data_IF_298129643592
#
_entry.id   IF_298129643592
#
_cell.length_a   1.000
_cell.length_b   1.000
_cell.length_c   1.000
_cell.angle_alpha   90.00
_cell.angle_beta   90.00
_cell.angle_gamma   90.00
#
_symmetry.space_group_name_H-M   'P 1'
#
loop_
_entity.id
_entity.type
_entity.pdbx_description
1 polymer ?
#
# COMPACT_ATOMS: atom_id res chain seq x y z
N UNK A 1 23.30 45.14 3.53
CA UNK A 1 22.51 44.28 3.85
C UNK A 1 22.49 43.44 2.57
N UNK A 2 22.74 42.35 2.80
CA UNK A 2 22.84 41.66 1.37
C UNK A 2 21.39 40.58 1.05
N UNK A 3 20.62 40.77 -0.06
CA UNK A 3 19.22 40.21 -0.25
C UNK A 3 19.50 38.57 -0.62
N UNK A 4 18.95 38.30 0.74
CA UNK A 4 18.47 36.71 0.64
C UNK A 4 18.03 35.97 -0.98
N UNK A 5 17.43 36.44 -1.85
CA UNK A 5 17.02 35.91 -2.67
C UNK A 5 18.05 36.08 -3.85
N UNK A 6 19.56 36.86 -4.13
CA UNK A 6 19.69 36.61 -5.36
C UNK A 6 20.15 35.68 -5.96
N UNK A 7 20.11 34.55 -5.31
CA UNK A 7 20.47 33.26 -5.97
C UNK A 7 19.06 32.18 -6.31
N UNK A 8 17.95 33.07 -6.33
CA UNK A 8 16.79 32.37 -7.25
C UNK A 8 16.91 31.97 -8.30
N UNK A 9 16.75 30.56 -8.63
CA UNK A 9 16.24 30.86 -10.36
C UNK A 9 15.26 31.28 -10.62
N UNK A 10 14.89 32.89 -11.73
CA UNK A 10 14.07 33.52 -11.77
C UNK A 10 13.35 33.02 -13.20
N UNK A 11 13.31 31.47 -13.44
CA UNK A 11 12.77 31.06 -14.93
C UNK A 11 11.95 29.80 -14.49
N UNK A 12 11.12 29.99 -15.99
CA UNK A 12 10.24 28.42 -15.69
C UNK A 12 10.73 26.97 -15.88
N UNK A 13 10.28 26.68 -14.85
CA UNK A 13 10.69 25.28 -14.59
C UNK A 13 10.71 24.10 -15.36
N UNK A 14 11.94 23.96 -16.33
CA UNK A 14 11.64 22.73 -17.27
C UNK A 14 11.75 21.54 -17.26
N UNK A 15 10.77 20.56 -16.86
CA UNK A 15 11.20 19.36 -16.54
C UNK A 15 11.53 18.35 -17.62
N UNK A 16 12.17 17.46 -17.03
CA UNK A 16 12.80 16.70 -18.37
C UNK A 16 11.70 15.70 -19.81
N UNK A 17 10.45 15.88 -18.90
CA UNK A 17 9.03 15.20 -19.52
C UNK A 17 8.15 15.63 -20.29
N UNK A 18 8.47 17.25 -20.31
CA UNK A 18 7.40 17.62 -20.78
C UNK A 18 7.22 17.86 -22.33
N UNK A 19 6.49 17.20 -22.36
CA UNK A 19 5.98 16.57 -23.82
C UNK A 19 4.35 17.53 -24.83
N UNK A 20 5.32 18.40 -25.31
CA UNK A 20 4.50 19.35 -25.53
C UNK A 20 3.19 18.57 -26.14
N UNK A 21 1.77 18.94 -25.52
CA UNK A 21 0.68 18.57 -26.26
C UNK A 21 -0.10 18.96 -26.79
N UNK A 22 0.37 18.00 -28.33
CA UNK A 22 -0.25 18.32 -29.62
C UNK A 22 -1.82 17.52 -30.03
N UNK A 23 -2.82 18.26 -29.98
CA UNK A 23 -4.15 17.35 -30.42
C UNK A 23 -4.27 16.58 -31.05
N UNK A 24 -4.20 15.32 -31.07
CA UNK A 24 -4.14 14.00 -31.51
C UNK A 24 -5.55 13.18 -31.94
N UNK A 25 -6.00 13.57 -33.58
CA UNK A 25 -6.78 12.85 -34.13
C UNK A 25 -7.60 11.38 -33.20
N UNK A 26 -8.44 11.30 -32.90
CA UNK A 26 -9.11 10.18 -32.28
C UNK A 26 -8.85 8.75 -32.34
N UNK A 27 -7.91 7.92 -33.60
CA UNK A 27 -7.20 6.86 -33.80
C UNK A 27 -6.30 6.77 -32.60
N UNK A 28 -5.32 7.68 -32.53
CA UNK A 28 -3.85 7.69 -32.03
C UNK A 28 -4.40 7.57 -30.52
N UNK A 29 -5.47 7.84 -30.36
CA UNK A 29 -5.90 8.12 -28.61
C UNK A 29 -6.02 6.90 -27.73
N UNK A 30 -6.51 5.83 -28.62
CA UNK A 30 -6.80 4.05 -28.16
C UNK A 30 -4.92 3.52 -28.06
N UNK A 31 -4.56 4.17 -28.86
CA UNK A 31 -3.23 3.43 -28.96
C UNK A 31 -2.50 3.98 -27.89
N UNK A 32 -2.71 5.18 -27.29
CA UNK A 32 -2.20 6.02 -26.37
C UNK A 32 -2.59 5.55 -25.16
N UNK A 33 -3.62 5.38 -24.93
CA UNK A 33 -4.36 4.44 -23.77
C UNK A 33 -4.56 2.93 -23.75
N UNK A 34 -4.05 2.05 -24.19
CA UNK A 34 -3.67 1.06 -24.14
C UNK A 34 -2.38 1.07 -23.99
N UNK A 35 -1.36 1.88 -24.44
CA UNK A 35 -0.12 2.12 -23.79
C UNK A 35 -0.23 2.38 -22.37
N UNK A 36 -1.01 3.70 -22.19
CA UNK A 36 -1.27 3.98 -20.85
C UNK A 36 -1.60 2.99 -19.92
N UNK A 37 -2.24 2.39 -20.35
CA UNK A 37 -2.57 1.05 -19.57
C UNK A 37 -1.87 0.07 -18.95
N UNK A 38 -0.64 -0.36 -20.27
CA UNK A 38 0.57 -1.34 -19.70
C UNK A 38 1.10 -0.66 -19.03
N UNK A 39 1.88 0.78 -19.25
CA UNK A 39 2.75 0.91 -18.38
C UNK A 39 2.04 1.29 -16.86
N UNK A 40 0.81 1.69 -16.11
CA UNK A 40 0.35 1.41 -15.19
C UNK A 40 0.06 -0.32 -14.69
N UNK A 41 -0.01 -0.98 -15.43
CA UNK A 41 -0.06 -1.83 -15.01
C UNK A 41 1.45 -2.68 -14.85
N UNK A 42 2.30 -2.18 -15.64
CA UNK A 42 3.62 -2.16 -15.48
C UNK A 42 4.06 -2.03 -13.90
N UNK A 43 3.95 -0.71 -13.78
CA UNK A 43 4.59 0.06 -12.23
C UNK A 43 3.80 -0.52 -11.39
N UNK A 44 2.17 -1.12 -11.50
CA UNK A 44 1.44 -1.20 -10.59
C UNK A 44 2.33 -2.80 -9.55
N UNK A 45 2.24 -3.86 -10.90
CA UNK A 45 3.47 -5.24 -10.53
C UNK A 45 5.10 -4.54 -10.34
N UNK A 46 6.07 -3.97 -11.00
CA UNK A 46 7.51 -2.96 -9.63
C UNK A 46 6.60 -2.55 -8.78
N UNK A 47 5.85 -2.04 -8.20
CA UNK A 47 5.53 -1.69 -6.95
C UNK A 47 4.87 -2.46 -5.99
N UNK A 48 4.22 -3.52 -6.49
CA UNK A 48 3.90 -4.57 -5.81
C UNK A 48 5.35 -5.46 -5.43
N UNK A 49 6.18 -5.54 -6.66
CA UNK A 49 7.51 -6.31 -6.17
C UNK A 49 8.32 -5.27 -5.19
N UNK A 50 8.20 -3.93 -5.12
CA UNK A 50 9.08 -3.41 -4.28
C UNK A 50 8.60 -3.33 -2.81
N UNK A 51 7.36 -3.56 -2.84
CA UNK A 51 6.48 -3.94 -1.58
C UNK A 51 6.76 -5.40 -0.97
N UNK A 52 6.60 -5.96 -2.08
CA UNK A 52 7.13 -7.37 -1.81
C UNK A 52 8.38 -7.63 -0.73
N UNK A 53 9.46 -6.52 -1.69
CA UNK A 53 10.84 -6.70 -1.68
C UNK A 53 11.45 -6.11 0.12
N UNK A 54 10.50 -4.88 -0.09
CA UNK A 54 10.58 -3.92 1.64
C UNK A 54 9.62 -4.57 2.66
N UNK A 55 8.75 -5.11 2.05
CA UNK A 55 7.27 -5.57 3.49
C UNK A 55 7.51 -7.49 4.06
N UNK A 56 8.68 -7.87 2.59
CA UNK A 56 9.17 -9.22 3.64
C UNK A 56 10.53 -8.95 4.84
N UNK A 57 11.10 -7.68 4.54
CA UNK A 57 12.30 -7.45 5.58
C UNK A 57 11.74 -7.19 6.50
N UNK A 58 11.04 -6.04 7.21
CA UNK A 58 10.09 -5.75 8.06
C UNK A 58 9.59 -6.76 9.66
N UNK A 59 9.22 -7.35 8.82
CA UNK A 59 9.19 -8.47 10.33
C UNK A 59 9.67 -9.83 10.55
N UNK A 60 10.36 -10.29 9.78
CA UNK A 60 11.42 -11.96 10.19
C UNK A 60 12.73 -11.56 9.52
N UNK A 61 13.36 -10.41 9.41
CA UNK A 61 15.21 -10.41 9.31
C UNK A 61 15.73 -9.70 9.91
N UNK A 62 16.03 -9.01 11.05
CA UNK A 62 17.48 -8.85 11.28
C UNK A 62 18.38 -9.67 10.88
N UNK A 63 19.00 -9.03 10.05
CA UNK A 63 20.16 -9.92 9.34
C UNK A 63 21.23 -9.77 10.19
N UNK A 64 21.79 -11.30 10.70
CA UNK A 64 23.08 -11.34 11.48
C UNK A 64 23.24 -12.22 10.61
N UNK A 65 24.67 -12.16 9.60
CA UNK A 65 25.63 -13.10 8.92
C UNK A 65 26.04 -14.52 9.83
N UNK A 66 25.85 -15.70 9.37
CA UNK A 66 26.51 -16.61 9.30
C UNK A 66 25.70 -17.70 10.60
N UNK A 67 24.45 -17.40 10.99
CA UNK A 67 24.03 -19.11 11.44
C UNK A 67 22.85 -18.98 11.20
N UNK A 68 22.22 -19.29 10.29
CA UNK A 68 20.54 -20.07 9.93
C UNK A 68 20.37 -20.94 11.55
N UNK A 69 19.66 -20.03 12.45
CA UNK A 69 18.86 -20.32 13.84
C UNK A 69 17.69 -21.57 13.21
N UNK A 70 18.57 -23.41 13.30
CA UNK A 70 17.71 -24.14 13.36
C UNK A 70 16.18 -24.28 13.91
N UNK A 71 15.03 -24.49 12.87
CA UNK A 71 13.71 -24.31 13.53
C UNK A 71 13.69 -25.50 14.38
N UNK A 72 13.00 -25.05 15.57
CA UNK A 72 12.30 -25.88 16.19
C UNK A 72 11.39 -27.27 16.21
N UNK A 73 10.73 -28.50 15.96
CA UNK A 73 9.71 -28.96 15.78
C UNK A 73 8.49 -28.54 16.22
N UNK A 74 8.34 -27.74 16.85
CA UNK A 74 6.85 -26.61 16.80
C UNK A 74 7.24 -25.88 15.99
N UNK A 75 8.16 -24.81 15.88
CA UNK A 75 8.16 -23.73 14.79
C UNK A 75 7.90 -24.41 13.15
N UNK A 76 8.44 -25.39 12.99
CA UNK A 76 7.92 -26.21 11.72
C UNK A 76 6.78 -26.86 11.40
N UNK A 77 6.28 -27.67 12.26
CA UNK A 77 4.89 -27.83 12.79
C UNK A 77 3.54 -26.42 12.20
N UNK A 78 3.94 -25.41 12.85
CA UNK A 78 3.27 -24.03 12.53
C UNK A 78 3.73 -23.55 11.30
N UNK A 79 4.87 -23.61 10.85
CA UNK A 79 5.08 -22.79 9.54
C UNK A 79 4.20 -23.89 8.36
N UNK A 80 4.22 -25.44 8.77
CA UNK A 80 3.41 -26.69 7.79
C UNK A 80 1.76 -26.12 7.92
N UNK A 81 1.74 -25.95 9.01
CA UNK A 81 0.20 -25.18 9.13
C UNK A 81 -0.56 -23.82 8.51
N UNK A 82 0.66 -22.98 8.43
CA UNK A 82 0.44 -21.69 7.94
C UNK A 82 0.72 -22.00 6.22
N UNK A 83 1.58 -22.83 5.89
CA UNK A 83 1.42 -23.54 4.27
C UNK A 83 0.16 -23.71 3.94
N UNK A 84 -0.53 -24.78 4.84
CA UNK A 84 -1.83 -25.38 4.19
C UNK A 84 -2.87 -24.38 4.37
N UNK A 85 -2.73 -23.39 5.06
CA UNK A 85 -3.99 -22.32 5.12
C UNK A 85 -3.27 -20.87 4.28
N UNK A 86 -2.25 -21.14 3.70
CA UNK A 86 -1.96 -20.00 2.81
C UNK A 86 -3.05 -19.58 1.44
N UNK A 87 -3.58 -20.60 1.12
CA UNK A 87 -3.98 -20.71 0.11
C UNK A 87 -5.25 -19.99 0.02
N UNK A 88 -6.13 -21.16 1.07
CA UNK A 88 -7.21 -19.98 1.40
C UNK A 88 -6.92 -18.48 2.15
N UNK A 89 -5.66 -18.01 3.04
CA UNK A 89 -5.60 -16.36 3.35
C UNK A 89 -5.44 -16.04 2.02
N UNK A 90 -4.58 -16.27 1.08
CA UNK A 90 -4.74 -15.47 -0.23
C UNK A 90 -5.64 -15.31 -0.95
N UNK A 91 -6.93 -16.46 -1.23
CA UNK A 91 -8.09 -15.63 -1.68
C UNK A 91 -8.76 -15.27 -0.81
N UNK A 92 -9.18 -15.25 0.68
CA UNK A 92 -10.14 -14.53 1.40
C UNK A 92 -9.78 -13.16 0.86
N UNK A 93 -7.88 -12.97 1.13
CA UNK A 93 -7.52 -11.67 0.90
C UNK A 93 -7.88 -10.62 -0.62
N UNK A 94 -7.53 -11.92 -1.60
CA UNK A 94 -8.00 -11.52 -2.87
C UNK A 94 -9.54 -10.94 -3.44
N UNK A 95 -10.47 -11.39 -2.37
CA UNK A 95 -12.20 -11.53 -2.20
C UNK A 95 -12.23 -9.76 -2.00
N UNK A 96 -11.54 -9.21 -1.66
CA UNK A 96 -11.95 -7.89 -0.91
C UNK A 96 -10.40 -6.82 -1.29
N UNK A 97 -11.59 -5.49 -2.05
CA UNK A 97 -10.73 -4.43 -2.25
C UNK A 97 -10.10 -3.85 -1.09
N UNK A 98 -9.01 -3.15 -1.54
CA UNK A 98 -8.85 -2.16 -0.17
C UNK A 98 -9.68 -1.25 0.37
N UNK A 99 -11.14 -0.75 -0.89
CA UNK A 99 -12.17 0.31 -0.35
C UNK A 99 -13.13 -0.52 0.34
N UNK A 100 -13.42 -1.88 -0.75
CA UNK A 100 -14.40 -1.92 0.56
C UNK A 100 -13.71 -2.74 2.00
N UNK A 101 -12.67 -3.21 2.34
CA UNK A 101 -12.04 -3.32 3.91
C UNK A 101 -11.76 -1.92 4.20
N UNK A 102 -11.42 -0.48 3.69
CA UNK A 102 -12.11 0.33 4.41
C UNK A 102 -13.05 0.56 4.56
N UNK A 103 -13.99 1.01 3.85
CA UNK A 103 -15.84 0.59 3.94
C UNK A 103 -15.79 -0.51 5.37
N UNK A 104 -15.47 -1.30 5.20
CA UNK A 104 -16.12 -2.05 6.20
C UNK A 104 -15.44 -2.13 7.91
N UNK A 105 -14.64 -1.37 7.59
CA UNK A 105 -13.55 -1.09 8.60
C UNK A 105 -14.57 0.09 9.46
N UNK A 106 -14.96 1.59 8.45
CA UNK A 106 -15.16 2.21 8.81
C UNK A 106 -17.11 2.44 9.72
N UNK A 107 -17.51 1.25 8.41
CA UNK A 107 -18.70 0.60 9.33
C UNK A 107 -18.64 -0.03 10.24
N UNK A 108 -17.58 -0.70 10.89
CA UNK A 108 -17.46 -1.01 12.67
C UNK A 108 -17.49 -0.06 13.48
N UNK A 109 -16.59 0.88 12.86
CA UNK A 109 -16.42 2.15 13.83
C UNK A 109 -17.28 2.63 14.28
N UNK A 110 -18.44 2.89 13.00
CA UNK A 110 -19.63 3.75 13.52
C UNK A 110 -20.70 2.95 14.34
N UNK A 111 -20.41 1.33 14.17
CA UNK A 111 -21.08 0.65 15.50
C UNK A 111 -20.79 0.88 16.62
N UNK A 112 -19.58 0.80 16.93
CA UNK A 112 -18.96 0.81 18.13
C UNK A 112 -19.36 1.84 18.78
N UNK A 113 -19.82 1.73 20.20
CA UNK A 113 -19.76 2.54 21.15
C UNK A 113 -19.08 3.15 21.59
N UNK A 114 -19.07 4.76 21.84
CA UNK A 114 -18.19 5.64 22.20
C UNK A 114 -17.45 5.39 23.42
N UNK A 115 -18.99 4.91 24.64
CA UNK A 115 -18.66 4.86 25.88
C UNK A 115 -18.61 3.49 25.95
N UNK A 116 -17.33 3.12 26.78
CA UNK A 116 -16.78 1.47 27.05
C UNK A 116 -17.27 0.91 28.81
N UNK A 117 -18.18 2.62 29.50
CA UNK A 117 -18.56 2.53 30.97
C UNK A 117 -20.13 2.93 30.75
N UNK A 118 -20.61 1.99 31.69
CA UNK A 118 -22.68 2.50 31.94
C UNK A 118 -22.25 4.01 32.39
N UNK A 119 -23.44 4.23 31.71
CA UNK A 119 -24.00 6.00 32.97
C UNK A 119 -24.41 5.80 33.62
N UNK A 120 -23.41 6.64 34.80
CA UNK A 120 -24.30 6.87 36.24
C UNK A 120 -25.63 6.42 36.34
N UNK A 121 -26.21 5.80 37.19
CA UNK A 121 -27.60 6.12 37.50
C UNK A 121 -27.80 6.38 38.51
N UNK A 122 -28.03 8.42 38.78
CA UNK A 122 -27.96 8.83 39.82
C UNK A 122 -29.47 9.31 40.05
N UNK A 123 -30.12 8.77 41.23
CA UNK A 123 -31.53 8.52 41.64
C UNK A 123 -32.16 10.05 41.94
N UNK A 124 -31.74 11.21 41.07
CA UNK A 124 -32.54 12.34 41.38
C UNK A 124 -33.40 12.81 40.00
N UNK A 125 -34.29 13.67 39.75
CA UNK A 125 -34.77 14.11 38.81
C UNK A 125 -34.54 16.05 38.91
#
# INVERSE_FOLDING_TARGET
>A
MSDAYAYAAKGKLKLKSDTELKKKKKKHKNKDKEKEKDELQRAFVEQQLNEAANGTAQASTSSTSGYQRKLTKAELATKKQQEKMRNKRIMDKAQTTHKQRVEKFNEHLDTLTEHFDIPKVSWTK
#
